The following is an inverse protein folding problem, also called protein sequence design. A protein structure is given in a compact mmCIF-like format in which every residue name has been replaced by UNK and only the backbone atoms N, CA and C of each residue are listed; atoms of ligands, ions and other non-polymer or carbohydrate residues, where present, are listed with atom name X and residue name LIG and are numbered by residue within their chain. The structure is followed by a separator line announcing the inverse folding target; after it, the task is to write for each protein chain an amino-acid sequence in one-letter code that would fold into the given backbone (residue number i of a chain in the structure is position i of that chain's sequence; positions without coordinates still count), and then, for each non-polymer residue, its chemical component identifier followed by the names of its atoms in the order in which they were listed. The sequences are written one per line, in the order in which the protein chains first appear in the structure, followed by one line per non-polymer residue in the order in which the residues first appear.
data_IF_400732563491
#
_entry.id   IF_400732563491
#
_cell.length_a   1.000
_cell.length_b   1.000
_cell.length_c   1.000
_cell.angle_alpha   90.00
_cell.angle_beta   90.00
_cell.angle_gamma   90.00
#
_symmetry.space_group_name_H-M   'P 1'
#
loop_
_entity.id
_entity.type
_entity.pdbx_description
1 polymer ?
#
# COMPACT_ATOMS: atom_id res chain seq x y z
N UNK A 1 5.72 -16.73 12.11
CA UNK A 1 6.23 -17.04 11.06
C UNK A 1 6.08 -16.18 10.21
N UNK A 2 7.45 -15.43 9.61
CA UNK A 2 7.24 -14.33 8.51
C UNK A 2 7.25 -14.77 7.26
N UNK A 3 6.25 -13.89 6.69
CA UNK A 3 6.00 -14.07 5.37
C UNK A 3 6.96 -13.42 4.37
N UNK A 4 7.43 -14.10 3.32
CA UNK A 4 8.62 -13.13 2.30
C UNK A 4 7.94 -12.56 1.34
N UNK A 5 8.58 -11.37 1.21
CA UNK A 5 8.15 -10.30 0.31
C UNK A 5 9.27 -10.40 -0.61
N UNK A 6 9.59 -10.12 -1.69
CA UNK A 6 10.53 -9.68 -2.39
C UNK A 6 10.61 -8.72 -3.03
N UNK A 7 11.33 -7.44 -3.38
CA UNK A 7 11.01 -5.99 -3.30
C UNK A 7 12.11 -5.51 -3.84
N UNK A 8 12.17 -4.37 -4.74
CA UNK A 8 13.00 -3.27 -5.09
C UNK A 8 12.86 -1.74 -4.77
N UNK A 9 14.46 -1.38 -4.36
CA UNK A 9 13.87 0.16 -4.42
C UNK A 9 15.27 0.83 -4.92
N UNK A 10 14.97 1.73 -6.11
CA UNK A 10 15.56 2.74 -6.54
C UNK A 10 15.79 4.28 -6.39
N UNK A 11 16.76 4.84 -5.78
CA UNK A 11 17.09 5.92 -5.23
C UNK A 11 17.79 6.83 -6.00
N UNK A 12 17.07 7.59 -6.64
CA UNK A 12 17.47 8.88 -7.47
C UNK A 12 17.55 9.86 -6.61
N UNK A 13 19.56 10.39 -6.31
CA UNK A 13 19.68 11.14 -5.59
C UNK A 13 20.02 12.56 -5.62
N UNK A 14 19.79 12.52 -7.35
CA UNK A 14 19.81 14.21 -8.17
C UNK A 14 18.49 14.74 -7.96
N UNK A 15 17.20 14.01 -8.43
CA UNK A 15 15.90 14.74 -8.08
C UNK A 15 15.53 14.25 -6.41
N UNK A 16 16.77 13.91 -5.70
CA UNK A 16 15.82 13.46 -4.01
C UNK A 16 14.52 12.91 -3.77
N UNK A 17 14.30 11.81 -4.65
CA UNK A 17 13.29 10.38 -5.30
C UNK A 17 13.41 9.28 -4.88
N UNK A 18 12.91 8.44 -4.80
CA UNK A 18 12.68 7.14 -4.78
C UNK A 18 11.75 6.26 -5.30
N UNK A 19 11.71 5.08 -6.16
CA UNK A 19 10.44 4.23 -6.08
C UNK A 19 11.04 2.47 -5.96
N UNK A 20 9.89 1.79 -5.55
CA UNK A 20 9.80 0.72 -5.12
C UNK A 20 8.90 0.52 -5.46
N UNK A 21 9.19 -1.08 -5.80
CA UNK A 21 8.17 -2.36 -6.20
C UNK A 21 8.34 -3.74 -5.40
N UNK A 22 7.23 -3.86 -4.38
CA UNK A 22 7.06 -5.54 -3.91
C UNK A 22 6.25 -6.36 -4.35
N UNK A 23 6.55 -7.40 -4.77
CA UNK A 23 5.77 -8.84 -4.58
C UNK A 23 5.31 -9.00 -4.13
N UNK A 24 3.97 -9.35 -3.98
CA UNK A 24 3.17 -9.98 -2.43
C UNK A 24 2.32 -11.11 -2.93
N UNK A 25 2.76 -12.63 -2.90
CA UNK A 25 2.18 -13.74 -3.29
C UNK A 25 0.47 -13.84 -3.15
N UNK A 26 -0.13 -14.13 -3.72
CA UNK A 26 -1.58 -14.21 -3.99
C UNK A 26 -2.19 -15.23 -2.57
N UNK A 27 -1.37 -15.82 -2.25
CA UNK A 27 -1.62 -17.09 -1.23
C UNK A 27 -1.31 -16.42 0.09
N UNK A 28 -0.81 -15.25 0.31
CA UNK A 28 -0.91 -14.58 1.58
C UNK A 28 -2.19 -14.03 1.65
N UNK A 29 -2.90 -13.36 0.79
CA UNK A 29 -4.24 -13.19 1.06
C UNK A 29 -5.48 -14.24 1.57
N UNK A 30 -6.02 -13.61 2.39
CA UNK A 30 -6.89 -14.77 2.96
C UNK A 30 -8.41 -14.41 1.49
N UNK A 31 -9.06 -15.92 1.87
CA UNK A 31 -9.76 -15.96 0.40
C UNK A 31 -10.80 -14.62 1.24
N UNK A 32 -11.52 -13.96 -0.48
CA UNK A 32 -12.77 -13.08 -0.34
C UNK A 32 -12.17 -11.58 0.29
N UNK A 33 -11.00 -11.29 0.24
CA UNK A 33 -10.22 -10.30 0.60
C UNK A 33 -10.40 -9.09 -0.64
N UNK A 34 -11.04 -8.02 -0.37
CA UNK A 34 -12.05 -6.72 -1.01
C UNK A 34 -11.71 -5.42 -1.05
N UNK A 35 -11.31 -5.24 0.25
CA UNK A 35 -11.22 -4.13 0.76
C UNK A 35 -9.91 -4.22 0.74
N UNK A 36 -9.04 -2.42 0.60
CA UNK A 36 -7.73 -2.01 0.53
C UNK A 36 -7.17 -0.67 0.89
N UNK A 37 -6.35 -0.31 1.37
CA UNK A 37 -5.83 1.05 1.43
C UNK A 37 -4.33 0.99 1.05
N UNK A 38 -3.42 1.98 1.51
CA UNK A 38 -2.16 2.08 1.51
C UNK A 38 -2.03 4.01 1.99
N UNK A 39 -0.79 3.68 2.65
CA UNK A 39 -0.69 4.63 3.71
C UNK A 39 1.37 5.07 3.22
N UNK A 40 1.67 6.05 3.51
CA UNK A 40 2.90 6.92 3.74
C UNK A 40 2.79 7.48 4.74
N UNK A 41 3.68 7.26 5.21
CA UNK A 41 4.46 8.08 6.69
C UNK A 41 5.58 8.65 6.53
N UNK A 42 6.00 10.04 6.49
CA UNK A 42 7.37 10.31 5.87
C UNK A 42 7.50 11.94 6.77
N UNK A 43 8.70 12.51 7.08
CA UNK A 43 9.05 13.35 7.79
C UNK A 43 9.49 12.43 9.53
N UNK A 44 9.61 13.22 10.24
CA UNK A 44 9.65 13.06 11.67
C UNK A 44 9.23 14.66 12.67
N UNK A 45 9.61 13.99 14.13
CA UNK A 45 8.66 14.97 14.88
C UNK A 45 7.21 15.49 14.56
N UNK A 46 7.56 16.84 15.26
CA UNK A 46 6.32 17.62 14.83
C UNK A 46 5.84 17.63 12.88
N UNK A 47 6.67 17.52 12.24
CA UNK A 47 6.82 17.24 10.65
C UNK A 47 6.69 16.35 10.49
N UNK A 48 6.05 15.31 11.16
CA UNK A 48 5.76 13.99 10.50
C UNK A 48 4.26 13.93 9.53
N UNK A 49 4.69 13.58 8.45
CA UNK A 49 2.92 13.54 7.74
C UNK A 49 2.66 12.05 7.36
N UNK A 50 1.06 11.84 7.19
CA UNK A 50 0.69 10.74 7.25
C UNK A 50 -0.26 10.94 5.79
N UNK A 51 -0.34 10.05 4.69
CA UNK A 51 -1.04 9.75 3.73
C UNK A 51 -1.71 8.53 3.58
N UNK A 52 -2.79 8.40 2.53
CA UNK A 52 -4.11 7.30 2.20
C UNK A 52 -4.04 7.59 0.94
N UNK A 53 -4.30 6.69 0.54
CA UNK A 53 -5.25 6.12 -0.55
C UNK A 53 -6.56 6.58 -0.70
N UNK A 54 -6.92 6.39 0.41
CA UNK A 54 -8.19 6.51 0.91
C UNK A 54 -8.37 6.98 2.11
N UNK A 55 -8.25 8.05 1.96
CA UNK A 55 -7.97 9.13 3.27
C UNK A 55 -9.40 9.10 4.13
N UNK A 56 -9.14 9.34 5.44
CA UNK A 56 -10.38 9.45 6.59
C UNK A 56 -11.13 11.16 6.33
N UNK A 57 -12.44 11.25 6.55
CA UNK A 57 -12.49 12.85 6.46
C UNK A 57 -11.43 13.35 7.47
N UNK A 58 -11.23 14.83 6.98
CA UNK A 58 -10.65 15.63 7.86
C UNK A 58 -11.40 16.13 9.18
N UNK A 59 -10.15 16.65 10.05
CA UNK A 59 -10.85 17.24 11.91
C UNK A 59 -11.95 15.74 12.28
N UNK A 60 -11.52 14.57 11.56
CA UNK A 60 -12.98 13.74 13.03
C UNK A 60 -12.15 13.00 14.26
N UNK A 61 -10.69 13.00 13.59
CA UNK A 61 -9.54 12.15 14.33
C UNK A 61 -8.52 13.03 14.71
N UNK A 62 -8.29 12.67 16.15
CA UNK A 62 -7.17 13.36 16.63
C UNK A 62 -5.51 12.97 16.67
N UNK A 63 -5.59 11.35 16.44
CA UNK A 63 -4.31 10.58 15.93
C UNK A 63 -4.81 10.11 14.49
N UNK A 64 -3.44 9.65 13.88
CA UNK A 64 -3.71 8.65 13.05
C UNK A 64 -3.90 7.38 13.25
N UNK A 65 -4.89 6.51 12.65
CA UNK A 65 -5.50 5.11 13.06
C UNK A 65 -5.22 4.29 11.75
N UNK A 66 -4.33 3.34 11.37
CA UNK A 66 -4.71 2.99 9.96
C UNK A 66 -5.01 1.48 10.09
N UNK A 67 -6.35 1.11 11.36
CA UNK A 67 -6.57 0.12 11.62
C UNK A 67 -8.13 0.38 11.69
N UNK A 68 -8.47 1.86 10.91
CA UNK A 68 -10.02 2.06 10.74
C UNK A 68 -10.60 1.24 9.23
N UNK A 69 -11.04 0.06 9.35
CA UNK A 69 -11.46 -1.11 8.36
C UNK A 69 -12.42 0.16 7.56
N UNK A 70 -12.96 0.78 7.53
CA UNK A 70 -14.43 1.09 8.15
C UNK A 70 -14.13 2.33 6.43
N UNK A 71 -13.25 2.85 6.63
CA UNK A 71 -12.56 3.78 5.25
C UNK A 71 -11.81 3.20 3.94
N UNK A 72 -11.59 1.76 4.61
CA UNK A 72 -10.73 0.75 2.84
C UNK A 72 -11.90 0.84 2.38
N UNK A 73 -11.73 0.56 0.96
CA UNK A 73 -12.03 1.04 -0.09
C UNK A 73 -12.23 -0.46 -0.84
N UNK A 74 -13.55 -0.23 -2.13
CA UNK A 74 -13.30 -1.48 -2.71
C UNK A 74 -12.41 -2.25 -3.32
N UNK A 75 -11.46 -2.99 -4.18
CA UNK A 75 -11.17 -3.42 -4.82
C UNK A 75 -11.44 -4.27 -5.40
N UNK A 76 -11.07 -4.85 -6.75
CA UNK A 76 -11.54 -5.68 -7.54
C UNK A 76 -10.06 -6.42 -7.78
N UNK A 77 -9.50 -7.01 -6.26
CA UNK A 77 -8.11 -7.55 -6.44
C UNK A 77 -8.52 -8.93 -7.23
N UNK A 78 -9.17 -9.49 -7.65
CA UNK A 78 -8.75 -10.95 -8.77
C UNK A 78 -8.66 -10.35 -9.76
N UNK A 79 -9.27 -9.23 -10.33
CA UNK A 79 -9.03 -8.66 -11.50
C UNK A 79 -7.16 -8.09 -11.92
N UNK A 80 -6.78 -7.15 -10.13
CA UNK A 80 -5.93 -6.72 -10.25
C UNK A 80 -4.40 -8.12 -9.95
N UNK A 81 -5.09 -8.89 -9.71
CA UNK A 81 -4.34 -10.27 -9.83
C UNK A 81 -4.28 -11.15 -11.29
N UNK A 82 -5.49 -10.97 -11.83
CA UNK A 82 -5.26 -11.53 -13.16
C UNK A 82 -4.39 -10.71 -14.26
N UNK A 83 -4.24 -9.46 -13.92
CA UNK A 83 -3.73 -8.77 -14.77
C UNK A 83 -1.89 -8.69 -15.03
N UNK A 84 -1.60 -9.17 -14.11
CA UNK A 84 0.08 -9.28 -13.92
C UNK A 84 0.41 -10.50 -14.06
N UNK A 85 -0.03 -11.53 -14.28
CA UNK A 85 -0.02 -12.71 -14.67
C UNK A 85 0.15 -13.41 -16.26
N UNK A 86 -0.72 -12.21 -16.88
CA UNK A 86 -0.44 -11.89 -19.03
C UNK A 86 0.41 -10.87 -19.20
N UNK A 87 1.53 -10.41 -18.45
CA UNK A 87 2.63 -9.16 -18.66
C UNK A 87 3.81 -10.12 -18.09
N UNK A 88 4.15 -11.46 -17.49
CA UNK A 88 5.00 -12.47 -17.82
C UNK A 88 5.64 -12.75 -18.65
N UNK A 89 5.02 -12.71 -19.77
CA UNK A 89 5.61 -13.63 -20.73
C UNK A 89 5.78 -12.69 -22.62
N UNK A 90 6.68 -11.90 -21.67
CA UNK A 90 7.70 -11.71 -23.11
C UNK A 90 9.37 -11.57 -22.18
#
# INVERSE_FOLDING_TARGET
MCLHVEYIATVDKKNSTWSGIASIPKTYFPPNVNRFNAYAIHGSGEGRQYEALFPVPSNRFTHPDFHRLEFFRYIELDKLLTINNSLSDE
#
